data_IF_201403742057
#
_entry.id   IF_201403742057
#
_cell.length_a   1.000
_cell.length_b   1.000
_cell.length_c   1.000
_cell.angle_alpha   90.00
_cell.angle_beta   90.00
_cell.angle_gamma   90.00
#
_symmetry.space_group_name_H-M   'P 1'
#
loop_
_entity.id
_entity.type
_entity.pdbx_description
1 polymer ?
#
# COMPACT_ATOMS: atom_id res chain seq x y z
N UNK A 1 -9.45 11.00 -6.13
CA UNK A 1 -10.07 9.60 -5.94
C UNK A 1 -10.05 9.80 -4.76
N UNK A 2 -11.49 9.59 -3.78
CA UNK A 2 -11.97 9.77 -2.47
C UNK A 2 -11.96 8.17 -2.42
N UNK A 3 -11.10 7.18 -1.14
CA UNK A 3 -11.41 5.94 -0.62
C UNK A 3 -12.82 6.20 0.13
N UNK A 4 -13.82 5.68 -0.29
CA UNK A 4 -15.08 5.25 0.31
C UNK A 4 -14.74 4.25 1.25
N UNK A 5 -13.97 4.64 2.37
CA UNK A 5 -14.08 3.90 3.65
C UNK A 5 -15.63 4.04 4.48
N UNK A 6 -16.63 4.00 4.17
CA UNK A 6 -17.86 4.06 3.79
C UNK A 6 -19.09 2.98 4.03
N UNK A 7 -18.23 1.91 4.83
CA UNK A 7 -19.49 0.74 5.46
C UNK A 7 -18.27 -0.26 6.46
N UNK A 8 -18.15 0.31 7.62
CA UNK A 8 -17.97 -1.09 8.66
C UNK A 8 -18.82 -1.92 8.91
N UNK A 9 -19.57 -2.85 8.42
CA UNK A 9 -20.12 -3.81 8.48
C UNK A 9 -19.91 -4.28 10.15
N UNK A 10 -19.98 -5.82 10.81
CA UNK A 10 -19.56 -6.53 11.82
C UNK A 10 -18.10 -6.94 12.79
N UNK A 11 -17.53 -6.34 10.97
CA UNK A 11 -16.18 -6.59 11.58
C UNK A 11 -15.41 -5.46 12.38
N UNK A 12 -14.28 -5.48 12.59
CA UNK A 12 -13.26 -4.58 13.60
C UNK A 12 -12.04 -4.39 12.55
N UNK A 13 -12.46 -3.18 12.04
CA UNK A 13 -10.77 -1.82 11.17
C UNK A 13 -9.56 -3.17 11.15
N UNK A 14 -9.21 -3.56 12.63
CA UNK A 14 -7.85 -4.22 12.92
C UNK A 14 -8.14 -5.24 11.99
N UNK A 15 -9.24 -6.18 12.12
CA UNK A 15 -9.44 -7.68 10.96
C UNK A 15 -9.37 -7.21 9.69
N UNK A 16 -9.81 -6.51 9.27
CA UNK A 16 -9.88 -5.71 7.90
C UNK A 16 -8.36 -5.17 7.35
N UNK A 17 -7.54 -4.73 8.26
CA UNK A 17 -6.28 -4.01 8.38
C UNK A 17 -5.73 -5.29 8.07
N UNK A 18 -5.40 -6.08 9.10
CA UNK A 18 -4.59 -7.62 8.96
C UNK A 18 -4.74 -8.34 7.66
N UNK A 19 -6.46 -8.82 7.44
CA UNK A 19 -6.43 -9.01 5.92
C UNK A 19 -5.65 -8.73 4.57
N UNK A 20 -6.21 -7.08 4.81
CA UNK A 20 -5.69 -6.65 3.24
C UNK A 20 -4.14 -6.90 3.47
N UNK A 21 -3.62 -6.42 4.55
CA UNK A 21 -1.89 -6.89 5.41
C UNK A 21 -1.26 -7.84 4.35
N UNK A 22 -2.25 -9.18 4.85
CA UNK A 22 -1.81 -10.46 4.00
C UNK A 22 -1.75 -10.94 2.85
N UNK A 23 -2.83 -10.36 2.28
CA UNK A 23 -3.29 -10.27 0.82
C UNK A 23 -1.95 -9.47 -0.15
N UNK A 24 -1.67 -8.42 0.44
CA UNK A 24 -0.31 -7.60 0.14
C UNK A 24 0.78 -8.27 0.10
N UNK A 25 1.14 -9.28 0.97
CA UNK A 25 2.00 -9.95 1.41
C UNK A 25 2.50 -11.61 0.57
N UNK A 26 0.95 -11.58 -0.11
CA UNK A 26 0.85 -13.31 -1.06
C UNK A 26 1.91 -12.84 -2.41
N UNK A 27 2.35 -14.05 -2.62
CA UNK A 27 3.18 -14.12 -3.74
C UNK A 27 2.56 -13.65 -5.50
N UNK A 28 1.08 -13.62 -5.12
CA UNK A 28 0.14 -13.39 -6.17
C UNK A 28 -0.28 -11.63 -6.48
N UNK A 29 0.06 -10.83 -5.56
CA UNK A 29 0.13 -9.75 -5.54
C UNK A 29 0.89 -8.52 -6.23
N UNK A 30 2.25 -9.04 -6.29
CA UNK A 30 3.36 -8.16 -7.35
C UNK A 30 2.68 -8.55 -8.93
N UNK A 31 2.30 -9.73 -9.27
CA UNK A 31 1.70 -10.39 -10.58
C UNK A 31 0.92 -9.45 -11.24
N UNK A 32 -0.19 -8.94 -9.52
CA UNK A 32 -0.86 -7.85 -10.04
C UNK A 32 -0.61 -6.26 -10.20
N UNK A 33 0.07 -6.09 -9.68
CA UNK A 33 0.49 -4.99 -9.16
C UNK A 33 1.51 -4.36 -9.96
N UNK A 34 2.60 -5.03 -10.06
CA UNK A 34 3.93 -4.56 -11.37
C UNK A 34 3.11 -4.48 -12.55
N UNK A 35 4.08 -2.77 -13.00
CA UNK A 35 4.34 -3.05 -14.52
C UNK A 35 4.52 -4.16 -15.27
N UNK A 36 3.75 -4.40 -16.60
CA UNK A 36 4.08 -5.31 -17.50
C UNK A 36 5.35 -5.19 -17.91
N UNK A 37 6.10 -3.75 -18.03
CA UNK A 37 7.24 -3.27 -18.55
C UNK A 37 8.97 -3.93 -17.82
N UNK A 38 8.17 -4.25 -16.89
CA UNK A 38 9.16 -3.95 -15.21
C UNK A 38 8.14 -5.16 -13.94
N UNK A 39 8.56 -6.47 -15.10
CA UNK A 39 7.64 -7.88 -14.15
C UNK A 39 9.01 -8.31 -13.18
N UNK A 40 9.94 -7.60 -13.06
CA UNK A 40 10.85 -8.17 -11.99
C UNK A 40 10.66 -7.16 -11.15
N UNK A 41 9.97 -5.69 -11.14
CA UNK A 41 9.87 -5.09 -9.92
C UNK A 41 9.40 -5.66 -8.56
N UNK A 42 10.07 -5.07 -7.68
CA UNK A 42 9.51 -5.53 -6.11
C UNK A 42 9.79 -6.81 -5.89
N UNK A 43 10.86 -7.52 -6.44
CA UNK A 43 11.01 -9.44 -6.39
C UNK A 43 12.29 -9.57 -5.49
N UNK A 44 12.67 -8.22 -5.20
CA UNK A 44 13.66 -7.86 -4.07
C UNK A 44 13.38 -6.64 -3.04
N UNK A 45 12.92 -7.45 -1.45
CA UNK A 45 13.36 -6.80 -0.21
C UNK A 45 14.54 -5.30 -0.26
N UNK A 46 14.43 -4.70 -1.30
CA UNK A 46 14.76 -3.11 -1.07
C UNK A 46 14.07 -2.00 -0.16
N UNK A 47 14.67 -0.84 0.05
CA UNK A 47 14.62 0.07 1.33
C UNK A 47 12.56 0.41 1.04
N UNK A 48 11.97 0.32 -0.23
CA UNK A 48 11.30 0.45 -0.17
C UNK A 48 9.88 -1.01 -0.81
N UNK A 49 9.26 -2.29 -0.01
CA UNK A 49 8.87 -3.26 -0.88
C UNK A 49 7.32 -2.76 -1.36
N UNK A 50 6.82 -3.59 -2.11
CA UNK A 50 5.77 -3.60 -2.58
C UNK A 50 4.56 -2.73 -1.33
N UNK A 51 4.38 -3.60 -0.70
CA UNK A 51 3.38 -3.22 0.43
C UNK A 51 3.56 -1.99 1.44
N UNK A 52 4.52 -1.65 1.30
CA UNK A 52 5.14 -0.14 1.69
C UNK A 52 4.82 0.89 0.90
N UNK A 53 4.85 0.71 -0.26
CA UNK A 53 4.73 1.88 -1.23
C UNK A 53 2.74 2.16 -1.29
N UNK A 54 2.39 1.21 -1.48
CA UNK A 54 0.74 0.85 -1.38
C UNK A 54 0.06 1.74 -0.10
N UNK A 55 0.68 0.90 1.00
CA UNK A 55 0.56 1.69 1.89
C UNK A 55 0.80 3.06 2.17
N UNK A 56 1.46 3.74 1.72
CA UNK A 56 1.96 5.03 1.91
C UNK A 56 0.88 6.09 0.45
N UNK A 57 0.63 5.05 -0.13
CA UNK A 57 0.03 5.70 -0.98
C UNK A 57 -1.79 5.87 -0.51
N UNK A 58 -2.52 4.77 0.12
CA UNK A 58 -3.55 5.04 1.03
C UNK A 58 -3.61 5.84 1.81
N UNK A 59 -2.48 6.13 2.62
CA UNK A 59 -2.71 7.18 3.73
C UNK A 59 -3.17 8.70 2.95
N UNK A 60 -2.55 8.86 1.68
CA UNK A 60 -2.85 9.97 1.04
C UNK A 60 -2.19 11.41 1.64
N UNK A 61 -1.47 12.05 0.51
CA UNK A 61 -0.02 12.97 0.52
C UNK A 61 -1.08 14.05 0.91
N UNK A 62 -0.85 14.70 2.33
CA UNK A 62 -1.10 16.02 3.07
C UNK A 62 -0.37 16.90 2.96
N UNK A 63 0.83 16.27 2.85
CA UNK A 63 2.52 17.71 2.89
C UNK A 63 3.18 16.97 1.88
N UNK A 64 4.24 17.44 1.92
CA UNK A 64 5.50 17.13 0.87
C UNK A 64 5.45 15.47 0.72
N UNK A 65 5.74 14.93 -0.25
CA UNK A 65 6.08 13.52 -0.33
C UNK A 65 7.33 13.12 0.58
N UNK A 66 7.81 14.10 0.46
CA UNK A 66 9.33 13.78 1.58
C UNK A 66 9.06 13.48 2.96
N UNK A 67 8.16 14.37 3.23
CA UNK A 67 7.43 14.93 4.74
C UNK A 67 7.02 13.59 5.09
N UNK A 68 6.21 13.27 4.74
CA UNK A 68 5.23 11.77 4.25
C UNK A 68 5.58 10.35 4.39
N UNK A 69 7.11 11.18 3.62
CA UNK A 69 7.92 8.95 3.79
C UNK A 69 8.65 9.26 5.42
N UNK A 70 8.97 10.21 5.71
CA UNK A 70 9.83 10.52 7.26
C UNK A 70 8.65 9.96 8.30
N UNK A 71 7.71 10.89 7.93
CA UNK A 71 6.35 10.09 9.21
C UNK A 71 6.47 8.81 9.32
N UNK A 72 5.92 8.28 7.74
CA UNK A 72 6.00 6.95 7.40
C UNK A 72 6.39 5.58 8.01
N UNK A 73 7.55 6.06 7.86
CA UNK A 73 8.63 5.59 8.06
C UNK A 73 9.07 5.06 9.52
N UNK A 74 8.89 6.73 10.18
CA UNK A 74 9.14 6.22 11.36
C UNK A 74 7.88 6.25 12.57
N UNK A 75 7.01 6.28 12.09
CA UNK A 75 5.89 5.74 12.69
C UNK A 75 5.71 3.96 12.25
N UNK A 76 7.06 3.22 11.29
CA UNK A 76 6.58 2.13 11.08
C UNK A 76 7.68 1.39 12.12
N UNK A 77 8.42 2.03 12.50
CA UNK A 77 9.84 1.60 13.08
C UNK A 77 9.83 1.90 14.78
N UNK A 78 8.39 2.59 15.29
CA UNK A 78 8.15 3.13 16.52
C UNK A 78 9.30 4.39 17.17
N UNK A 79 9.90 4.66 15.87
CA UNK A 79 10.68 5.80 16.42
C UNK A 79 10.53 7.34 16.28
N UNK A 80 10.57 8.15 17.23
CA UNK A 80 10.35 9.62 17.70
C UNK A 80 11.01 10.33 16.57
N UNK A 81 11.94 9.70 15.64
CA UNK A 81 12.74 10.65 14.89
C UNK A 81 12.04 10.21 13.45
N UNK A 82 12.08 11.05 12.91
CA UNK A 82 11.95 11.13 11.31
C UNK A 82 13.44 10.63 10.49
N UNK A 83 13.38 9.20 9.77
CA UNK A 83 14.23 9.09 9.12
C UNK A 83 14.15 9.18 7.93
N UNK A 84 14.98 9.77 6.94
CA UNK A 84 15.01 9.57 5.73
C UNK A 84 15.39 8.44 5.07
N UNK A 85 14.59 7.34 5.01
CA UNK A 85 15.02 5.47 4.70
C UNK A 85 14.59 5.74 3.27
N UNK A 86 14.32 6.90 2.75
CA UNK A 86 13.49 6.63 1.53
C UNK A 86 13.29 7.92 0.74
N UNK A 87 14.38 8.26 -0.29
CA UNK A 87 13.72 9.73 -1.16
C UNK A 87 12.78 9.79 -1.84
N UNK A 88 12.67 11.29 -2.24
CA UNK A 88 11.12 11.28 -2.98
C UNK A 88 11.45 11.10 -4.39
N UNK A 89 12.47 10.88 -4.74
CA UNK A 89 12.90 10.01 -6.27
C UNK A 89 12.72 8.86 -6.00
N UNK A 90 13.10 8.01 -5.08
CA UNK A 90 13.04 6.60 -5.36
C UNK A 90 11.71 6.69 -5.39
N UNK A 91 11.14 7.15 -4.12
CA UNK A 91 9.43 6.58 -4.26
C UNK A 91 8.91 7.05 -5.02
N UNK A 92 8.81 8.08 -6.24
CA UNK A 92 8.65 8.00 -7.40
C UNK A 92 9.29 7.37 -8.34
N UNK A 93 10.19 6.91 -8.83
CA UNK A 93 10.75 5.86 -9.53
C UNK A 93 9.73 4.13 -8.86
N UNK A 94 9.75 4.37 -7.99
CA UNK A 94 8.34 3.14 -7.69
C UNK A 94 7.25 2.98 -7.93
N UNK A 95 6.78 4.63 -7.77
CA UNK A 95 5.64 4.53 -8.17
C UNK A 95 5.63 4.26 -10.00
N UNK A 96 6.13 4.89 -10.03
CA UNK A 96 6.25 4.35 -12.03
C UNK A 96 6.45 3.05 -12.50
N UNK A 97 6.67 2.17 -11.67
CA UNK A 97 7.08 0.37 -11.62
C UNK A 97 6.22 0.02 -11.19
N UNK A 98 4.29 0.39 -10.34
CA UNK A 98 3.35 0.59 -10.24
C UNK A 98 2.46 0.11 -11.07
N UNK A 99 1.51 -0.72 -11.76
CA UNK A 99 0.70 -1.07 -12.33
C UNK A 99 -1.04 -0.27 -11.84
N UNK A 100 -1.14 1.06 -13.20
CA UNK A 100 -2.51 1.64 -12.92
C UNK A 100 -3.41 0.85 -12.61
N UNK A 101 -3.61 -0.41 -12.46
CA UNK A 101 -4.43 -1.22 -12.02
C UNK A 101 -4.26 -2.16 -10.69
N UNK A 102 -3.30 -1.50 -10.10
CA UNK A 102 -2.76 -2.37 -8.56
C UNK A 102 -3.95 -1.43 -7.69
N UNK A 103 -3.93 -0.29 -7.76
CA UNK A 103 -5.15 0.33 -6.45
C UNK A 103 -6.50 -0.14 -6.85
N UNK A 104 -7.04 -0.07 -8.46
CA UNK A 104 -8.40 -0.37 -8.57
C UNK A 104 -8.90 -2.06 -8.33
N UNK A 105 -8.11 -3.13 -8.54
CA UNK A 105 -7.97 -4.25 -7.75
C UNK A 105 -7.98 -4.60 -6.45
N UNK A 106 -7.18 -3.74 -6.04
CA UNK A 106 -6.99 -3.89 -4.83
C UNK A 106 -8.79 -3.09 -3.57
N UNK A 107 -9.20 -2.21 -4.63
CA UNK A 107 -10.81 -1.96 -4.16
C UNK A 107 -11.60 -2.69 -4.52
N UNK A 108 -11.54 -3.62 -5.61
CA UNK A 108 -12.11 -4.93 -5.78
C UNK A 108 -12.15 -5.43 -5.23
N UNK A 109 -10.82 -6.02 -4.30
CA UNK A 109 -10.93 -7.39 -3.76
C UNK A 109 -11.41 -6.83 -2.88
N UNK A 110 -11.37 -5.81 -1.86
CA UNK A 110 -11.87 -5.08 -0.73
C UNK A 110 -13.40 -5.07 -0.97
N UNK A 111 -14.40 -4.66 -1.98
CA UNK A 111 -15.56 -4.63 -1.90
C UNK A 111 -16.12 -6.36 -1.59
N UNK A 112 -15.61 -7.37 -2.84
CA UNK A 112 -15.96 -8.71 -2.59
C UNK A 112 -15.32 -9.07 -1.35
N UNK A 113 -14.27 -9.05 -0.52
CA UNK A 113 -14.35 -9.04 0.81
C UNK A 113 -15.31 -9.21 1.49
N UNK A 114 -16.05 -8.03 1.88
CA UNK A 114 -17.01 -7.41 2.36
C UNK A 114 -18.49 -7.70 2.04
N UNK A 115 -18.44 -8.06 0.59
CA UNK A 115 -19.85 -8.59 0.30
C UNK A 115 -19.85 -10.44 1.16
N UNK A 116 -18.50 -11.13 1.26
CA UNK A 116 -18.51 -12.14 1.09
C UNK A 116 -18.75 -12.49 3.28
N UNK A 117 -18.16 -11.30 3.53
CA UNK A 117 -18.36 -11.23 4.94
C UNK A 117 -19.70 -11.04 5.92
N UNK A 118 -20.60 -9.97 4.63
CA UNK A 118 -21.95 -9.88 4.74
C UNK A 118 -23.01 -10.89 4.84
N UNK A 119 -23.25 -11.45 4.26
CA UNK A 119 -23.48 -13.12 3.99
C UNK A 119 -23.52 -13.86 5.28
#
# INVERSE_FOLDING_TARGET
>A
MRIFLIFLGPMSLSTLLADLAAHMQTDQFPLLACDPEHPTAFQRRRKLPLPALIALMLTGMRKSVQTELDEFFGHLQQQAQLLRRVSGQAFAQARAKLSTSAIPALNDWLLIYQKAMAR
#
